data_IF_293416642937
#
_entry.id   IF_293416642937
#
_cell.length_a   1.000
_cell.length_b   1.000
_cell.length_c   1.000
_cell.angle_alpha   90.00
_cell.angle_beta   90.00
_cell.angle_gamma   90.00
#
_symmetry.space_group_name_H-M   'P 1'
#
loop_
_entity.id
_entity.type
_entity.pdbx_description
1 polymer ?
#
# COMPACT_ATOMS: atom_id res chain seq x y z
N UNK A 1 -53.28 -21.95 -5.40
CA UNK A 1 -53.81 -20.29 -5.18
C UNK A 1 -52.78 -19.70 -4.12
N UNK A 2 -51.49 -19.43 -4.83
CA UNK A 2 -50.26 -18.86 -4.14
C UNK A 2 -51.42 -17.36 -3.64
N UNK A 3 -50.89 -17.07 -2.50
CA UNK A 3 -51.79 -16.22 -1.57
C UNK A 3 -50.19 -15.14 -1.85
N UNK A 4 -50.78 -13.94 -2.14
CA UNK A 4 -50.43 -12.26 -2.37
C UNK A 4 -49.79 -12.31 -0.94
N UNK A 5 -48.43 -11.74 -0.85
CA UNK A 5 -48.31 -10.93 0.86
C UNK A 5 -48.65 -10.35 1.31
N UNK A 6 -49.60 -9.62 0.42
CA UNK A 6 -50.14 -7.65 0.81
C UNK A 6 -51.17 -7.84 0.63
N UNK A 7 -51.84 -7.11 0.68
CA UNK A 7 -53.99 -6.82 0.57
C UNK A 7 -54.05 -6.61 -1.24
N UNK A 8 -54.61 -7.48 -1.64
CA UNK A 8 -54.97 -7.28 -3.10
C UNK A 8 -55.64 -5.49 -2.91
N UNK A 9 -55.34 -4.62 -3.81
CA UNK A 9 -56.11 -3.30 -4.26
C UNK A 9 -57.09 -3.79 -5.79
N UNK A 10 -58.44 -3.50 -5.04
CA UNK A 10 -59.21 -3.55 -6.32
C UNK A 10 -59.17 -2.93 -7.79
N UNK A 11 -59.53 -3.54 -8.80
CA UNK A 11 -59.07 -2.62 -10.44
C UNK A 11 -58.66 -3.37 -11.25
N UNK A 12 -59.20 -2.64 -12.47
CA UNK A 12 -58.09 -3.48 -13.31
C UNK A 12 -56.84 -3.51 -13.58
N UNK A 13 -56.47 -4.14 -14.63
CA UNK A 13 -54.70 -4.06 -14.87
C UNK A 13 -54.86 -4.19 -16.55
N UNK A 14 -54.03 -3.41 -16.87
CA UNK A 14 -54.40 -3.06 -18.00
C UNK A 14 -53.80 -3.66 -18.80
N UNK A 15 -54.09 -3.94 -20.41
CA UNK A 15 -53.21 -4.71 -21.12
C UNK A 15 -52.17 -4.18 -21.22
N UNK A 16 -51.54 -3.06 -21.66
CA UNK A 16 -50.55 -2.23 -21.69
C UNK A 16 -49.21 -2.78 -20.79
N UNK A 17 -49.89 -2.92 -18.74
CA UNK A 17 -49.01 -3.31 -17.97
C UNK A 17 -48.84 -4.75 -18.18
N UNK A 18 -49.79 -5.13 -18.35
CA UNK A 18 -49.27 -6.58 -19.03
C UNK A 18 -48.07 -6.90 -19.74
N UNK A 19 -48.12 -6.51 -21.30
CA UNK A 19 -47.27 -6.50 -22.30
C UNK A 19 -45.99 -5.82 -21.67
N UNK A 20 -45.75 -5.20 -20.86
CA UNK A 20 -44.79 -3.96 -20.17
C UNK A 20 -43.95 -4.95 -19.07
N UNK A 21 -44.89 -5.85 -18.15
CA UNK A 21 -44.65 -7.34 -17.24
C UNK A 21 -43.61 -7.94 -17.99
N UNK A 22 -44.49 -8.91 -19.23
CA UNK A 22 -43.94 -10.09 -19.62
C UNK A 22 -42.60 -9.90 -21.34
N UNK A 23 -42.80 -8.57 -21.25
CA UNK A 23 -41.09 -8.55 -22.01
C UNK A 23 -40.45 -8.14 -21.11
N UNK A 24 -40.52 -7.32 -20.01
CA UNK A 24 -39.43 -7.96 -18.59
C UNK A 24 -38.75 -8.90 -18.31
N UNK A 25 -39.87 -10.38 -18.21
CA UNK A 25 -39.33 -11.46 -17.81
C UNK A 25 -40.28 -11.49 -16.46
N UNK A 26 -41.76 -11.09 -16.32
CA UNK A 26 -43.08 -11.02 -15.23
C UNK A 26 -43.77 -11.18 -15.86
N UNK A 27 -44.79 -11.78 -14.82
CA UNK A 27 -46.22 -11.77 -14.82
C UNK A 27 -46.82 -11.03 -13.64
N UNK A 28 -47.77 -10.19 -14.25
CA UNK A 28 -48.64 -8.95 -13.19
C UNK A 28 -49.80 -10.20 -12.62
N UNK A 29 -49.57 -10.71 -11.02
CA UNK A 29 -50.32 -11.38 -10.55
C UNK A 29 -51.45 -10.60 -9.83
N UNK A 30 -51.43 -9.00 -9.32
CA UNK A 30 -52.54 -8.77 -8.84
C UNK A 30 -52.33 -6.95 -8.92
N UNK A 31 -53.05 -6.14 -8.48
CA UNK A 31 -52.65 -5.13 -7.48
C UNK A 31 -52.54 -5.28 -6.43
N UNK A 32 -51.85 -4.37 -5.67
CA UNK A 32 -51.40 -4.99 -3.82
C UNK A 32 -51.24 -3.65 -3.56
N UNK A 33 -51.71 -3.15 -2.33
CA UNK A 33 -51.67 -2.02 -0.97
C UNK A 33 -52.26 -0.70 -1.87
N UNK A 34 -51.89 -0.74 -2.83
CA UNK A 34 -52.50 1.01 -3.34
C UNK A 34 -52.54 0.40 -4.98
N UNK A 35 -53.03 1.76 -5.66
CA UNK A 35 -53.57 1.61 -7.37
C UNK A 35 -51.94 2.02 -7.72
N UNK A 36 -50.41 2.35 -7.05
CA UNK A 36 -49.56 2.21 -7.84
C UNK A 36 -48.62 0.97 -7.12
N UNK A 37 -48.63 0.12 -6.39
CA UNK A 37 -47.97 -1.16 -6.58
C UNK A 37 -48.72 -2.18 -7.38
N UNK A 38 -48.12 -3.09 -7.58
CA UNK A 38 -48.32 -4.51 -8.10
C UNK A 38 -47.21 -5.41 -7.56
N UNK A 39 -47.68 -6.58 -7.64
CA UNK A 39 -47.03 -7.77 -7.46
C UNK A 39 -46.88 -8.40 -8.99
N UNK A 40 -45.54 -8.87 -8.72
CA UNK A 40 -44.96 -9.06 -9.91
C UNK A 40 -44.16 -10.57 -9.68
N UNK A 41 -44.63 -11.72 -10.94
CA UNK A 41 -44.06 -13.24 -10.35
C UNK A 41 -42.71 -13.33 -11.40
N UNK A 42 -42.08 -13.41 -10.70
CA UNK A 42 -40.74 -13.61 -12.10
C UNK A 42 -41.42 -14.95 -12.56
N UNK A 43 -40.93 -15.06 -14.14
CA UNK A 43 -41.11 -15.58 -15.02
C UNK A 43 -39.77 -16.96 -14.99
N UNK A 44 -38.63 -16.92 -14.59
CA UNK A 44 -38.00 -17.30 -14.20
C UNK A 44 -37.66 -18.58 -12.92
N UNK A 45 -37.64 -17.67 -12.00
CA UNK A 45 -38.02 -18.51 -10.61
C UNK A 45 -39.21 -18.34 -9.93
N UNK A 46 -40.32 -17.90 -10.54
CA UNK A 46 -41.50 -18.06 -9.90
C UNK A 46 -42.13 -17.26 -8.63
N UNK A 47 -40.61 -16.85 -8.07
CA UNK A 47 -41.07 -15.60 -6.47
C UNK A 47 -41.91 -14.77 -7.07
N UNK A 48 -43.10 -14.38 -6.17
CA UNK A 48 -43.53 -12.95 -6.27
C UNK A 48 -42.49 -11.38 -5.17
N UNK A 49 -42.80 -10.33 -6.06
CA UNK A 49 -42.26 -9.64 -5.82
C UNK A 49 -43.14 -7.89 -5.86
N UNK A 50 -42.75 -7.30 -4.97
CA UNK A 50 -43.50 -5.74 -4.95
C UNK A 50 -43.14 -5.12 -5.99
N UNK A 51 -43.68 -4.21 -6.57
CA UNK A 51 -42.99 -3.05 -7.95
C UNK A 51 -43.70 -2.16 -8.07
N UNK A 52 -43.27 -0.67 -8.00
CA UNK A 52 -44.12 0.24 -8.23
C UNK A 52 -44.55 0.31 -9.90
N UNK A 53 -45.67 0.68 -10.18
CA UNK A 53 -46.39 0.62 -11.47
C UNK A 53 -45.47 1.58 -11.67
N UNK A 54 -45.12 3.15 -11.84
CA UNK A 54 -43.80 3.45 -12.72
C UNK A 54 -42.85 2.58 -12.70
N UNK A 55 -42.01 2.27 -11.38
CA UNK A 55 -40.75 1.33 -11.78
C UNK A 55 -41.01 -0.04 -13.12
N UNK A 56 -42.28 -0.39 -13.36
CA UNK A 56 -42.42 -1.57 -14.19
C UNK A 56 -42.41 -0.57 -15.51
N UNK A 57 -43.17 0.74 -15.60
CA UNK A 57 -43.17 1.33 -16.88
C UNK A 57 -41.98 1.82 -17.11
N UNK A 58 -41.08 2.66 -16.09
CA UNK A 58 -40.36 3.05 -16.78
C UNK A 58 -38.45 2.44 -16.54
N UNK A 59 -38.72 1.64 -16.00
CA UNK A 59 -37.06 0.62 -15.85
C UNK A 59 -37.12 -0.43 -15.76
N UNK A 60 -36.00 -1.67 -15.81
CA UNK A 60 -36.26 -2.85 -15.60
C UNK A 60 -36.19 -3.22 -14.44
N UNK A 61 -37.52 -4.18 -13.61
CA UNK A 61 -37.35 -4.45 -12.27
C UNK A 61 -36.63 -5.58 -12.23
N UNK A 62 -35.61 -5.79 -10.79
CA UNK A 62 -34.63 -6.87 -10.74
C UNK A 62 -35.41 -8.01 -9.90
N UNK A 63 -35.88 -9.53 -10.26
CA UNK A 63 -36.36 -10.19 -9.33
C UNK A 63 -34.96 -10.66 -8.25
N UNK A 64 -35.69 -9.76 -7.15
CA UNK A 64 -35.01 -9.73 -5.65
C UNK A 64 -34.52 -11.45 -5.13
N UNK A 65 -35.33 -12.37 -5.37
CA UNK A 65 -34.99 -14.23 -5.23
C UNK A 65 -33.92 -14.74 -6.44
N UNK A 66 -34.27 -13.79 -7.52
CA UNK A 66 -32.79 -15.03 -8.41
C UNK A 66 -31.65 -14.10 -8.28
N UNK A 67 -31.83 -12.48 -8.00
CA UNK A 67 -30.07 -12.15 -7.57
C UNK A 67 -29.93 -12.69 -6.23
N UNK A 68 -30.52 -12.89 -5.06
CA UNK A 68 -30.08 -13.54 -4.26
C UNK A 68 -29.17 -14.97 -4.31
N UNK A 69 -30.27 -15.66 -5.20
CA UNK A 69 -29.47 -17.14 -6.08
C UNK A 69 -27.99 -16.86 -6.42
N UNK A 70 -27.83 -15.83 -7.50
CA UNK A 70 -27.26 -15.52 -7.99
C UNK A 70 -25.69 -15.20 -6.88
N UNK A 71 -26.27 -14.22 -5.98
CA UNK A 71 -25.06 -14.12 -5.02
C UNK A 71 -24.58 -15.37 -3.94
N UNK A 72 -25.80 -16.08 -3.71
CA UNK A 72 -25.36 -17.43 -3.35
C UNK A 72 -24.55 -18.30 -4.35
N UNK A 73 -24.69 -17.94 -5.12
CA UNK A 73 -23.67 -19.10 -6.20
C UNK A 73 -22.70 -18.75 -5.89
N UNK A 74 -22.58 -16.94 -6.63
CA UNK A 74 -21.18 -16.79 -6.67
C UNK A 74 -20.05 -16.69 -5.19
N UNK A 75 -20.90 -16.86 -4.30
CA UNK A 75 -20.25 -16.68 -3.12
C UNK A 75 -19.81 -18.60 -2.39
N UNK A 76 -20.38 -19.53 -3.36
CA UNK A 76 -20.01 -20.78 -3.00
C UNK A 76 -19.13 -20.96 -4.38
N UNK A 77 -19.23 -20.33 -5.37
CA UNK A 77 -18.47 -20.30 -6.31
C UNK A 77 -16.82 -19.67 -5.78
N UNK A 78 -17.01 -19.16 -5.21
CA UNK A 78 -15.48 -18.16 -4.40
C UNK A 78 -15.45 -18.93 -3.40
N UNK A 79 -15.89 -20.57 -2.63
CA UNK A 79 -15.30 -20.78 -1.32
C UNK A 79 -16.15 -20.16 0.01
N UNK A 80 -16.75 -19.61 -0.15
CA UNK A 80 -17.23 -18.60 0.63
C UNK A 80 -19.03 -18.94 0.93
N UNK A 81 -19.30 -18.43 2.34
CA UNK A 81 -21.17 -18.48 2.57
C UNK A 81 -21.34 -17.08 2.36
N UNK A 82 -22.27 -16.98 2.06
CA UNK A 82 -24.04 -15.79 1.50
C UNK A 82 -24.16 -16.00 3.18
N UNK A 83 -23.93 -14.58 3.84
CA UNK A 83 -24.34 -14.51 5.39
C UNK A 83 -26.32 -13.76 4.93
N UNK A 84 -25.61 -12.53 4.60
CA UNK A 84 -26.63 -10.93 4.44
C UNK A 84 -26.07 -10.06 3.51
N UNK A 85 -26.71 -9.10 2.96
CA UNK A 85 -26.80 -7.93 2.59
C UNK A 85 -26.17 -7.06 3.25
N UNK A 86 -25.38 -5.92 3.14
CA UNK A 86 -24.89 -4.76 4.04
C UNK A 86 -26.08 -3.67 3.97
N UNK A 87 -26.83 -3.85 5.29
CA UNK A 87 -27.98 -2.72 5.71
C UNK A 87 -27.38 -1.43 4.68
N UNK A 88 -26.33 -0.86 5.00
CA UNK A 88 -25.96 0.75 5.00
C UNK A 88 -25.36 1.09 3.49
N UNK A 89 -25.10 -0.39 2.67
CA UNK A 89 -24.26 -0.26 1.53
C UNK A 89 -24.38 -1.12 0.38
N UNK A 90 -25.06 -0.60 -0.45
CA UNK A 90 -25.82 -1.57 -1.36
C UNK A 90 -25.35 -2.69 -2.54
N UNK A 91 -23.82 -2.47 -2.22
CA UNK A 91 -22.57 -3.09 -2.92
C UNK A 91 -21.98 -3.73 -2.52
N UNK A 92 -22.19 -3.96 -0.62
CA UNK A 92 -21.78 -5.00 -0.25
C UNK A 92 -22.33 -6.04 0.48
N UNK A 93 -22.02 -7.07 0.98
CA UNK A 93 -21.93 -8.30 2.05
C UNK A 93 -21.38 -8.58 2.44
N UNK A 94 -21.89 -9.47 3.75
CA UNK A 94 -20.93 -10.46 4.68
C UNK A 94 -21.10 -11.68 4.47
N UNK A 95 -20.11 -12.25 4.58
CA UNK A 95 -19.76 -14.30 3.97
C UNK A 95 -19.17 -14.71 4.93
N UNK A 96 -19.38 -15.91 5.04
CA UNK A 96 -18.83 -16.55 6.55
C UNK A 96 -17.42 -17.23 5.52
N UNK A 97 -16.25 -17.29 5.86
CA UNK A 97 -15.51 -17.82 5.23
C UNK A 97 -14.88 -19.13 5.31
N UNK A 98 -13.85 -20.41 4.84
CA UNK A 98 -13.46 -21.54 5.29
C UNK A 98 -12.75 -21.54 6.71
N UNK A 99 -12.48 -20.45 7.03
CA UNK A 99 -11.12 -20.12 8.21
C UNK A 99 -12.58 -20.03 9.35
N UNK A 100 -13.82 -19.75 9.12
CA UNK A 100 -14.69 -19.59 10.22
C UNK A 100 -15.02 -17.80 10.76
N UNK A 101 -14.38 -17.02 9.43
CA UNK A 101 -14.07 -15.30 9.89
C UNK A 101 -15.43 -14.96 9.10
N UNK A 102 -16.41 -14.30 9.81
CA UNK A 102 -17.04 -13.56 8.63
C UNK A 102 -16.48 -12.00 8.23
N UNK A 103 -16.46 -12.08 7.10
CA UNK A 103 -16.15 -10.48 6.14
C UNK A 103 -17.25 -10.21 5.56
N UNK A 104 -16.65 -9.28 5.00
CA UNK A 104 -17.41 -7.89 4.34
C UNK A 104 -16.55 -7.46 3.18
N UNK A 105 -17.61 -7.86 1.88
CA UNK A 105 -16.94 -8.31 0.52
C UNK A 105 -18.46 -7.49 -0.80
N UNK A 106 -17.42 -6.96 -1.43
CA UNK A 106 -18.48 -6.26 -2.45
C UNK A 106 -18.81 -7.59 -3.48
N UNK A 107 -20.03 -7.61 -4.02
CA UNK A 107 -20.44 -8.68 -4.67
C UNK A 107 -19.38 -8.67 -6.32
N UNK A 108 -19.22 -7.53 -6.36
CA UNK A 108 -18.08 -7.77 -7.93
C UNK A 108 -17.00 -8.42 -7.45
N UNK A 109 -16.53 -8.18 -6.27
CA UNK A 109 -15.20 -8.63 -6.11
C UNK A 109 -15.38 -10.60 -5.64
N UNK A 110 -15.95 -10.96 -4.98
CA UNK A 110 -16.33 -12.33 -4.85
C UNK A 110 -16.98 -13.23 -6.05
N UNK A 111 -17.43 -12.29 -7.32
CA UNK A 111 -18.13 -12.82 -8.29
C UNK A 111 -16.51 -13.32 -9.45
N UNK A 112 -15.36 -12.40 -8.91
CA UNK A 112 -13.79 -12.52 -9.63
C UNK A 112 -13.88 -13.54 -8.91
N UNK A 113 -13.67 -13.65 -7.67
CA UNK A 113 -12.92 -14.70 -6.99
C UNK A 113 -13.36 -16.30 -7.29
N UNK A 114 -14.92 -16.27 -7.47
CA UNK A 114 -15.44 -17.39 -7.74
C UNK A 114 -15.04 -18.03 -9.48
N UNK A 115 -14.96 -16.66 -10.51
CA UNK A 115 -14.21 -16.84 -11.71
C UNK A 115 -12.85 -17.20 -11.62
N UNK A 116 -11.91 -17.17 -10.64
CA UNK A 116 -10.73 -17.26 -10.79
C UNK A 116 -9.89 -16.32 -10.52
N UNK A 117 -10.39 -15.34 -11.09
CA UNK A 117 -9.82 -13.62 -11.45
C UNK A 117 -8.84 -13.41 -10.64
N UNK A 118 -9.15 -13.83 -9.09
CA UNK A 118 -8.63 -13.15 -7.70
C UNK A 118 -8.64 -13.85 -7.11
N UNK A 119 -7.37 -14.11 -5.89
CA UNK A 119 -7.54 -15.05 -4.69
C UNK A 119 -8.61 -14.55 -3.64
N UNK A 120 -9.31 -15.18 -3.10
CA UNK A 120 -9.62 -14.62 -1.47
C UNK A 120 -8.83 -14.46 -0.71
N UNK A 121 -8.35 -13.68 0.19
CA UNK A 121 -7.49 -13.45 1.21
C UNK A 121 -8.65 -13.04 2.96
N UNK A 122 -8.68 -13.30 3.80
CA UNK A 122 -9.66 -13.21 4.98
C UNK A 122 -8.53 -11.81 5.69
N UNK A 123 -8.91 -11.08 5.94
CA UNK A 123 -7.98 -9.86 6.81
C UNK A 123 -7.64 -10.23 8.10
N UNK A 124 -8.46 -11.03 9.14
CA UNK A 124 -8.31 -11.60 10.20
C UNK A 124 -7.24 -12.42 10.34
N UNK A 125 -7.36 -13.57 9.11
CA UNK A 125 -5.99 -14.52 9.10
C UNK A 125 -4.88 -14.20 9.12
N UNK A 126 -5.39 -12.67 7.74
CA UNK A 126 -3.57 -12.00 7.52
C UNK A 126 -3.06 -11.91 8.58
N UNK A 127 -4.14 -10.47 9.08
CA UNK A 127 -3.34 -9.38 10.39
C UNK A 127 -2.91 -10.79 11.56
N UNK A 128 -3.39 -11.79 11.96
CA UNK A 128 -2.74 -12.86 12.40
C UNK A 128 -1.60 -13.33 12.49
N UNK A 129 -1.52 -13.66 10.95
CA UNK A 129 -0.51 -14.16 10.09
C UNK A 129 0.84 -13.00 9.78
N UNK A 130 0.54 -11.99 10.16
CA UNK A 130 1.34 -10.67 10.21
C UNK A 130 2.17 -10.60 11.83
N UNK A 131 0.72 -10.87 12.53
CA UNK A 131 1.31 -10.75 13.73
C UNK A 131 2.14 -12.60 13.96
N UNK A 132 2.19 -13.23 13.82
CA UNK A 132 3.07 -14.46 14.48
C UNK A 132 4.63 -14.32 13.17
N UNK A 133 4.30 -13.74 12.53
CA UNK A 133 5.36 -13.52 11.39
C UNK A 133 6.72 -12.51 11.95
N UNK A 134 5.63 -11.09 12.36
CA UNK A 134 6.43 -10.86 13.47
C UNK A 134 7.15 -11.73 14.96
N UNK A 135 6.35 -12.00 15.41
CA UNK A 135 6.35 -12.72 16.90
C UNK A 135 7.57 -13.89 16.70
N UNK A 136 7.84 -14.81 15.67
CA UNK A 136 8.63 -15.42 15.13
C UNK A 136 10.12 -14.64 15.23
N UNK A 137 10.18 -13.80 14.88
CA UNK A 137 11.48 -12.91 14.56
C UNK A 137 11.61 -12.77 15.53
N UNK A 138 11.26 -12.00 16.84
CA UNK A 138 10.96 -11.02 17.87
C UNK A 138 10.85 -9.92 17.88
N UNK A 139 9.70 -9.42 16.93
CA UNK A 139 9.00 -8.27 17.31
C UNK A 139 7.42 -8.38 17.38
N UNK A 140 7.02 -7.18 18.04
CA UNK A 140 5.80 -6.78 17.84
C UNK A 140 5.01 -6.45 16.48
N UNK A 141 4.21 -6.48 16.11
CA UNK A 141 3.46 -5.67 15.30
C UNK A 141 2.40 -4.26 15.99
N UNK A 142 2.72 -3.27 15.31
CA UNK A 142 2.49 -2.05 16.68
C UNK A 142 1.45 -1.15 16.36
N UNK A 143 1.45 -0.55 14.83
CA UNK A 143 0.51 0.03 13.90
C UNK A 143 0.87 -0.05 12.12
N UNK A 144 -0.11 0.42 11.72
CA UNK A 144 0.29 0.78 10.52
C UNK A 144 1.12 1.75 10.25
N UNK A 145 1.60 2.42 9.27
CA UNK A 145 3.07 2.90 8.25
C UNK A 145 1.77 4.43 8.96
N UNK A 146 2.55 5.19 9.58
CA UNK A 146 2.18 6.69 9.81
C UNK A 146 2.30 7.47 8.57
N UNK A 147 3.01 7.07 7.68
CA UNK A 147 3.44 7.80 6.17
C UNK A 147 1.86 7.30 5.16
N UNK A 148 1.35 6.29 5.70
CA UNK A 148 0.61 5.72 5.11
C UNK A 148 0.58 5.15 3.83
N UNK A 149 2.22 4.39 3.97
CA UNK A 149 2.39 3.23 3.37
C UNK A 149 2.14 2.04 3.56
N UNK A 150 1.54 1.13 2.65
CA UNK A 150 0.96 -0.32 2.88
C UNK A 150 1.64 -1.20 2.90
N UNK A 151 2.67 -1.00 2.32
CA UNK A 151 4.23 -1.81 2.24
C UNK A 151 4.89 -1.82 3.52
N UNK A 152 4.89 -0.54 4.28
CA UNK A 152 5.42 -0.55 6.04
C UNK A 152 4.86 -0.92 6.81
N UNK A 153 5.31 -1.30 8.24
CA UNK A 153 4.78 -1.08 9.47
C UNK A 153 5.19 -1.00 10.14
N UNK A 154 4.57 -0.36 11.33
CA UNK A 154 5.66 -0.33 12.53
C UNK A 154 5.72 -1.12 13.56
N UNK A 155 7.12 -1.51 13.74
CA UNK A 155 7.13 -3.13 14.83
C UNK A 155 8.40 -2.50 15.56
N UNK A 156 7.65 -3.44 17.08
CA UNK A 156 8.82 -2.76 18.46
C UNK A 156 9.07 -4.52 18.22
N UNK A 157 10.97 -3.71 18.51
CA UNK A 157 11.55 -5.54 18.90
C UNK A 157 11.27 -5.55 20.71
N UNK A 158 11.29 -7.11 20.09
CA UNK A 158 10.84 -7.57 22.03
C UNK A 158 12.36 -7.57 22.58
N UNK A 159 13.40 -7.38 22.50
CA UNK A 159 14.29 -7.57 23.29
C UNK A 159 14.93 -5.85 23.34
N UNK A 160 15.37 -5.35 22.86
CA UNK A 160 15.15 -4.05 22.97
C UNK A 160 14.28 -2.83 23.15
N UNK A 161 12.98 -3.35 22.99
CA UNK A 161 11.77 -2.03 22.65
C UNK A 161 11.84 -1.11 22.05
N UNK A 162 12.77 -1.29 20.84
CA UNK A 162 12.92 -0.42 19.85
C UNK A 162 11.47 -0.37 19.12
N UNK A 163 11.07 0.94 18.25
CA UNK A 163 10.16 1.07 17.57
C UNK A 163 11.05 1.03 16.01
N UNK A 164 10.80 0.24 14.94
CA UNK A 164 11.02 0.38 13.84
C UNK A 164 9.91 0.10 12.96
N UNK A 165 10.17 0.95 11.29
CA UNK A 165 9.38 1.17 10.31
C UNK A 165 9.90 0.00 9.51
N UNK A 166 9.55 -1.11 9.22
CA UNK A 166 10.08 -2.10 8.19
C UNK A 166 9.24 -2.78 7.16
N UNK A 167 9.40 -2.81 6.00
CA UNK A 167 8.63 -2.99 4.84
C UNK A 167 8.21 -4.58 5.18
N UNK A 168 7.08 -4.73 4.72
CA UNK A 168 6.15 -6.30 5.38
C UNK A 168 7.04 -7.31 4.79
N UNK A 169 7.58 -7.14 3.51
CA UNK A 169 8.57 -7.86 2.66
C UNK A 169 9.71 -8.54 3.56
N UNK A 170 10.66 -7.35 4.02
CA UNK A 170 11.79 -7.95 5.04
C UNK A 170 10.99 -8.88 6.14
N UNK A 171 9.77 -7.97 6.90
CA UNK A 171 9.74 -8.80 8.35
C UNK A 171 9.19 -10.40 7.53
N UNK A 172 8.83 -10.57 6.65
CA UNK A 172 8.54 -12.19 6.00
C UNK A 172 9.53 -12.57 5.94
N UNK A 173 10.57 -12.08 4.83
CA UNK A 173 11.96 -12.86 4.79
C UNK A 173 12.92 -12.67 5.81
N UNK A 174 12.87 -12.31 6.77
CA UNK A 174 14.14 -11.97 7.70
C UNK A 174 14.88 -11.14 7.51
N UNK A 175 14.94 -10.34 6.30
CA UNK A 175 16.04 -9.49 6.05
C UNK A 175 15.95 -7.80 6.20
N UNK A 176 16.01 -8.22 7.53
CA UNK A 176 16.68 -6.59 8.38
C UNK A 176 17.47 -6.66 9.54
N UNK A 177 17.78 -5.86 10.41
CA UNK A 177 18.41 -5.79 11.66
C UNK A 177 17.69 -4.58 12.53
N UNK A 178 17.72 -4.82 13.40
CA UNK A 178 16.97 -3.70 14.71
C UNK A 178 17.98 -2.66 15.13
N UNK A 179 17.29 -1.31 14.25
CA UNK A 179 18.17 -0.22 14.19
C UNK A 179 18.72 0.26 15.89
N UNK A 180 17.95 -0.70 17.15
CA UNK A 180 18.39 0.16 18.23
C UNK A 180 19.74 -0.89 19.19
N UNK A 181 19.50 -2.13 18.65
CA UNK A 181 20.34 -3.08 19.19
C UNK A 181 21.08 -4.03 18.15
N UNK A 182 21.16 -4.07 16.90
CA UNK A 182 21.02 -4.85 15.44
C UNK A 182 22.86 -4.33 15.65
N UNK A 183 23.45 -5.49 15.87
CA UNK A 183 24.72 -5.53 15.12
C UNK A 183 25.72 -5.37 13.95
N UNK A 184 24.47 -5.95 13.12
CA UNK A 184 24.52 -5.75 11.10
C UNK A 184 25.04 -4.07 11.09
N UNK A 185 25.98 -3.89 9.72
CA UNK A 185 25.44 -2.88 8.88
C UNK A 185 25.20 -1.20 8.99
N UNK A 186 23.67 -1.76 9.24
CA UNK A 186 22.76 -0.46 9.86
C UNK A 186 22.68 0.46 11.21
N UNK A 187 23.41 -0.95 12.01
CA UNK A 187 23.13 -0.86 13.53
C UNK A 187 24.73 0.07 14.13
N UNK A 188 25.56 -0.33 13.49
CA UNK A 188 26.86 0.10 14.10
C UNK A 188 27.39 1.76 13.95
N UNK A 189 27.95 2.34 14.68
CA UNK A 189 28.71 3.64 14.41
C UNK A 189 29.36 4.51 13.31
N UNK A 190 29.03 5.31 12.62
CA UNK A 190 29.27 5.21 11.09
C UNK A 190 29.25 6.98 10.81
N UNK A 191 29.41 7.34 10.32
CA UNK A 191 30.27 8.65 9.82
C UNK A 191 29.34 9.58 8.52
N UNK A 192 28.48 10.49 8.21
CA UNK A 192 28.58 10.98 7.19
C UNK A 192 29.44 12.37 6.47
N UNK A 193 30.11 12.50 5.55
CA UNK A 193 31.44 13.09 4.99
C UNK A 193 31.19 13.59 4.03
N UNK A 194 32.15 14.91 4.09
CA UNK A 194 32.87 15.54 2.51
C UNK A 194 34.40 15.07 1.86
N UNK A 195 34.49 14.89 1.06
CA UNK A 195 35.79 14.30 0.66
C UNK A 195 35.72 15.56 -0.86
N UNK A 196 37.51 16.46 -0.88
CA UNK A 196 37.35 17.07 -1.92
C UNK A 196 38.42 16.41 -2.52
N UNK A 197 38.50 16.77 -3.73
CA UNK A 197 39.27 16.17 -4.73
C UNK A 197 39.61 16.64 -6.32
N UNK A 198 40.53 17.21 -7.01
CA UNK A 198 40.91 17.40 -8.33
C UNK A 198 41.29 16.00 -9.28
N UNK A 199 40.46 16.45 -10.07
CA UNK A 199 40.14 15.82 -11.64
C UNK A 199 41.59 15.98 -12.24
N UNK A 200 41.87 15.08 -12.95
CA UNK A 200 42.76 14.96 -13.62
C UNK A 200 42.91 16.17 -14.95
N UNK A 201 41.49 16.78 -15.13
CA UNK A 201 41.29 17.42 -15.52
C UNK A 201 41.30 19.45 -15.37
N UNK A 202 42.04 19.24 -14.31
CA UNK A 202 41.90 20.01 -13.28
C UNK A 202 41.33 20.84 -12.66
N UNK A 203 39.86 19.88 -12.56
CA UNK A 203 38.85 20.24 -11.97
C UNK A 203 39.00 20.12 -10.59
N UNK A 204 37.90 20.91 -9.65
CA UNK A 204 38.05 20.63 -8.53
C UNK A 204 36.22 20.11 -8.04
N UNK A 205 36.47 18.88 -7.64
CA UNK A 205 34.88 18.36 -7.15
C UNK A 205 35.10 18.05 -5.64
N UNK A 206 33.71 17.76 -5.15
CA UNK A 206 33.74 17.92 -4.21
C UNK A 206 32.84 15.98 -3.83
N UNK A 207 32.79 15.10 -2.92
CA UNK A 207 31.94 14.31 -2.22
C UNK A 207 31.13 13.83 -1.19
N UNK A 208 29.98 13.92 -1.22
CA UNK A 208 29.28 13.99 0.16
C UNK A 208 29.24 12.05 0.07
N UNK A 209 28.83 11.77 0.91
CA UNK A 209 28.63 10.35 0.99
C UNK A 209 28.77 10.10 2.60
N UNK A 210 28.59 8.62 3.50
CA UNK A 210 28.36 7.76 4.84
C UNK A 210 29.59 6.21 4.55
N UNK A 211 30.15 6.62 5.53
CA UNK A 211 30.83 5.43 6.18
C UNK A 211 31.40 4.99 7.27
N UNK A 212 31.94 3.96 7.76
CA UNK A 212 32.04 3.24 9.07
C UNK A 212 33.30 3.87 8.94
N UNK A 213 34.53 3.98 8.44
CA UNK A 213 35.84 4.56 8.06
C UNK A 213 35.75 5.04 6.69
N UNK A 214 35.74 6.88 7.09
CA UNK A 214 36.08 7.88 5.85
C UNK A 214 37.27 7.85 5.24
N UNK A 215 38.73 7.57 6.21
CA UNK A 215 39.50 7.22 5.89
C UNK A 215 40.23 6.14 4.89
N UNK A 216 39.42 5.31 5.61
CA UNK A 216 39.89 3.80 4.44
C UNK A 216 38.85 4.26 3.11
N UNK A 217 37.64 4.91 3.15
CA UNK A 217 36.97 5.36 1.79
C UNK A 217 37.90 6.23 0.99
N UNK A 218 38.36 6.87 1.66
CA UNK A 218 39.40 8.22 0.69
C UNK A 218 40.34 7.02 0.00
N UNK A 219 41.30 6.55 0.69
CA UNK A 219 42.66 5.57 0.28
C UNK A 219 42.32 4.25 -0.49
N UNK A 220 41.28 3.83 -0.56
CA UNK A 220 41.44 2.56 -1.11
C UNK A 220 39.58 2.22 -1.85
N UNK A 221 38.65 3.18 -1.70
CA UNK A 221 37.44 3.28 -2.60
C UNK A 221 37.38 4.54 -3.45
N UNK A 222 37.91 5.82 -2.85
CA UNK A 222 37.45 6.80 -3.89
C UNK A 222 39.22 6.62 -4.54
N UNK A 223 40.63 6.78 -3.81
CA UNK A 223 41.39 6.89 -4.82
C UNK A 223 41.52 5.46 -5.78
N UNK A 224 42.37 5.78 -7.16
CA UNK A 224 42.71 5.04 -7.63
C UNK A 224 44.14 5.44 -8.32
N UNK A 225 44.66 6.55 -8.02
CA UNK A 225 46.03 6.91 -8.08
C UNK A 225 46.35 7.18 -6.72
N UNK A 226 47.61 7.23 -6.30
CA UNK A 226 47.66 7.51 -4.66
C UNK A 226 48.46 9.11 -4.85
N UNK A 227 49.09 9.62 -5.65
CA UNK A 227 48.81 11.09 -6.45
C UNK A 227 48.12 11.58 -6.78
N UNK A 228 46.75 11.51 -7.09
CA UNK A 228 45.54 12.20 -6.91
C UNK A 228 45.76 13.07 -5.69
N UNK A 229 45.33 15.02 -5.46
CA UNK A 229 44.87 15.56 -4.32
C UNK A 229 43.50 15.16 -4.20
N UNK A 230 43.61 15.01 -2.90
CA UNK A 230 42.25 14.30 -2.19
C UNK A 230 42.61 14.40 -0.67
N UNK A 231 41.34 15.29 -0.47
CA UNK A 231 41.12 15.06 1.69
C UNK A 231 39.71 15.42 1.44
N UNK A 232 39.39 14.37 2.78
CA UNK A 232 38.35 14.55 3.99
C UNK A 232 38.42 16.12 4.47
N UNK A 233 37.16 16.73 4.34
CA UNK A 233 37.25 18.08 4.14
C UNK A 233 36.09 17.94 5.12
N UNK A 234 35.26 17.37 5.97
CA UNK A 234 34.69 17.57 6.86
C UNK A 234 34.22 15.84 7.33
N UNK A 235 33.81 15.76 8.74
CA UNK A 235 33.41 14.03 8.96
C UNK A 235 32.27 14.57 10.51
N UNK A 236 30.98 13.85 10.36
CA UNK A 236 29.84 13.83 11.71
C UNK A 236 29.57 12.61 11.97
N UNK A 237 30.05 12.14 13.15
CA UNK A 237 29.67 10.82 14.01
C UNK A 237 28.18 10.70 13.96
N UNK A 238 27.72 9.42 13.37
CA UNK A 238 26.21 9.15 13.40
C UNK A 238 26.37 8.06 14.45
N UNK A 239 25.00 8.27 15.13
CA UNK A 239 24.71 6.70 16.34
C UNK A 239 24.82 5.74 15.27
N UNK A 240 24.20 5.67 14.20
CA UNK A 240 24.35 4.16 13.22
C UNK A 240 24.21 4.47 11.80
N UNK A 241 24.76 3.30 11.25
CA UNK A 241 24.77 3.52 9.66
C UNK A 241 23.44 3.80 8.90
N UNK A 242 22.52 3.54 9.85
CA UNK A 242 20.81 3.83 9.16
C UNK A 242 20.97 5.44 9.18
N UNK A 243 20.96 5.97 10.35
CA UNK A 243 20.70 7.40 10.27
C UNK A 243 22.02 8.13 9.33
N UNK A 244 23.30 7.44 9.78
CA UNK A 244 23.93 7.95 8.58
C UNK A 244 23.64 7.89 6.69
N UNK A 245 22.89 6.90 6.81
CA UNK A 245 22.48 6.92 4.98
C UNK A 245 21.08 7.50 5.07
N UNK A 246 20.27 7.75 5.98
CA UNK A 246 19.22 8.48 5.37
C UNK A 246 19.36 10.15 5.82
N UNK A 247 20.18 10.49 6.45
CA UNK A 247 20.52 11.98 6.55
C UNK A 247 21.65 12.26 4.98
N UNK A 248 22.28 11.43 4.50
CA UNK A 248 23.02 10.98 3.55
C UNK A 248 22.19 11.53 2.40
N UNK A 249 21.01 10.59 1.94
CA UNK A 249 19.94 10.58 1.21
C UNK A 249 19.10 12.01 1.08
N UNK A 250 18.84 12.22 2.50
CA UNK A 250 18.26 13.45 2.28
C UNK A 250 18.96 14.31 1.70
N UNK A 251 19.97 14.95 2.48
CA UNK A 251 20.90 15.78 1.65
C UNK A 251 21.07 15.50 0.22
N UNK A 252 21.76 14.62 -0.57
CA UNK A 252 21.92 14.48 -2.26
C UNK A 252 20.31 14.83 -2.81
N UNK A 253 19.52 14.29 -1.73
CA UNK A 253 17.48 14.90 -2.70
C UNK A 253 17.64 16.21 -2.67
N UNK A 254 18.11 16.77 -1.43
CA UNK A 254 17.70 18.13 -1.51
C UNK A 254 19.01 19.26 -2.26
N UNK A 255 20.17 18.57 -2.66
CA UNK A 255 20.97 19.11 -3.17
C UNK A 255 20.56 18.91 -4.67
N UNK A 256 20.07 17.50 -5.36
CA UNK A 256 19.82 18.03 -6.91
C UNK A 256 18.58 18.47 -6.86
N UNK A 257 17.91 18.90 -5.85
CA UNK A 257 16.39 20.10 -6.28
C UNK A 257 17.08 21.14 -6.51
N UNK A 258 17.75 21.93 -5.50
CA UNK A 258 18.52 23.13 -5.15
C UNK A 258 19.43 23.49 -6.73
N UNK A 259 20.10 22.46 -6.84
CA UNK A 259 21.69 22.55 -7.67
C UNK A 259 21.68 21.73 -8.69
N UNK A 260 20.46 21.43 -9.35
CA UNK A 260 20.49 20.82 -10.53
C UNK A 260 21.79 20.86 -11.48
N UNK A 261 22.33 21.52 -12.22
CA UNK A 261 23.44 21.40 -13.11
C UNK A 261 24.65 21.16 -12.24
N UNK A 262 24.77 21.28 -10.72
CA UNK A 262 26.13 20.77 -10.30
C UNK A 262 26.39 19.83 -9.75
N UNK A 263 25.93 18.69 -10.65
CA UNK A 263 26.26 17.13 -10.80
C UNK A 263 27.08 16.79 -11.86
N UNK A 264 28.53 16.58 -11.44
CA UNK A 264 29.27 16.49 -12.40
C UNK A 264 29.16 15.32 -12.75
N UNK A 265 28.64 15.33 -14.36
CA UNK A 265 28.13 13.99 -15.68
C UNK A 265 29.86 13.36 -15.40
N UNK A 266 29.22 12.00 -14.97
CA UNK A 266 29.95 10.37 -14.78
C UNK A 266 30.79 10.32 -16.05
N UNK A 267 30.72 10.84 -17.18
CA UNK A 267 31.88 10.59 -17.93
C UNK A 267 33.06 11.25 -17.82
N UNK A 268 33.23 12.52 -17.27
CA UNK A 268 34.11 13.47 -16.71
C UNK A 268 35.16 13.13 -16.08
N UNK A 269 34.70 11.98 -15.18
CA UNK A 269 35.74 11.19 -13.91
C UNK A 269 35.68 9.69 -13.94
N UNK A 270 34.57 9.06 -14.63
CA UNK A 270 34.90 7.65 -15.16
C UNK A 270 36.35 7.35 -15.64
N UNK A 271 36.85 6.30 -14.56
CA UNK A 271 37.81 5.72 -14.95
C UNK A 271 39.14 6.41 -13.72
N UNK A 272 39.16 7.39 -13.49
CA UNK A 272 39.99 8.37 -12.72
C UNK A 272 39.69 8.24 -11.00
N UNK A 273 38.76 7.76 -10.80
CA UNK A 273 37.88 7.63 -9.52
C UNK A 273 37.23 6.27 -9.61
N UNK A 274 36.98 5.17 -8.40
CA UNK A 274 36.25 4.07 -8.06
C UNK A 274 34.72 4.46 -8.10
N UNK A 275 34.42 5.69 -7.65
CA UNK A 275 33.23 5.95 -7.27
C UNK A 275 32.48 5.73 -8.33
N UNK A 276 31.04 5.79 -8.43
CA UNK A 276 30.29 5.54 -9.71
C UNK A 276 28.96 6.94 -9.55
N UNK A 277 28.67 7.72 -8.41
CA UNK A 277 27.60 8.30 -8.54
C UNK A 277 27.98 9.55 -7.02
N UNK A 278 27.18 10.78 -7.41
CA UNK A 278 27.23 11.58 -5.93
C UNK A 278 28.91 12.34 -6.61
N UNK A 279 29.09 12.95 -7.55
CA UNK A 279 29.85 13.80 -7.73
C UNK A 279 29.54 15.10 -7.97
N UNK A 280 30.02 16.22 -7.30
CA UNK A 280 29.91 17.48 -7.03
C UNK A 280 30.54 18.76 -7.53
N UNK A 281 30.06 19.65 -8.25
CA UNK A 281 31.45 20.66 -8.82
C UNK A 281 31.97 21.24 -7.25
N UNK A 282 33.28 21.54 -7.33
CA UNK A 282 34.12 22.08 -6.07
C UNK A 282 32.74 23.53 -5.84
N UNK A 283 32.30 24.18 -6.53
CA UNK A 283 31.69 25.36 -6.02
C UNK A 283 30.60 25.07 -5.02
N UNK A 284 29.87 23.55 -5.00
CA UNK A 284 29.26 23.25 -3.94
C UNK A 284 29.65 23.06 -2.76
N UNK A 285 31.21 23.12 -2.36
CA UNK A 285 31.53 22.48 -1.28
C UNK A 285 30.88 23.60 -0.14
N UNK A 286 30.90 24.63 0.36
CA UNK A 286 30.76 25.65 0.98
C UNK A 286 29.02 25.07 1.76
N UNK A 287 28.25 25.22 0.64
CA UNK A 287 27.02 24.44 0.34
C UNK A 287 26.95 23.09 1.33
N UNK A 288 27.54 22.71 1.25
CA UNK A 288 27.87 20.89 1.58
C UNK A 288 28.20 21.07 2.57
N UNK A 289 29.10 21.84 3.36
CA UNK A 289 30.09 22.06 4.58
C UNK A 289 28.43 22.27 5.48
N UNK A 290 28.36 23.38 4.95
CA UNK A 290 27.10 24.31 5.60
C UNK A 290 26.16 23.07 6.06
N UNK A 291 25.50 22.23 5.06
CA UNK A 291 24.42 21.15 5.54
C UNK A 291 25.19 20.36 6.77
N UNK A 292 26.23 19.69 6.48
CA UNK A 292 27.13 18.99 7.65
C UNK A 292 26.73 19.52 9.24
N UNK A 293 27.13 21.21 9.06
CA UNK A 293 26.72 21.71 10.75
C UNK A 293 25.60 21.38 10.63
N UNK A 294 24.32 21.49 10.25
CA UNK A 294 23.66 21.94 10.27
C UNK A 294 23.00 20.31 10.95
N UNK A 295 23.95 19.53 10.72
CA UNK A 295 23.26 17.98 10.95
C UNK A 295 24.04 17.96 12.45
N UNK A 296 25.18 18.33 12.12
CA UNK A 296 26.23 18.26 13.90
C UNK A 296 25.47 18.95 14.81
N UNK A 297 24.58 20.16 14.80
CA UNK A 297 24.35 20.66 15.24
C UNK A 297 22.68 20.18 15.71
N UNK A 298 21.76 19.82 14.86
CA UNK A 298 20.69 18.66 15.29
C UNK A 298 20.91 17.49 16.00
N UNK A 299 22.39 16.82 15.45
CA UNK A 299 22.52 15.64 16.46
C UNK A 299 23.65 15.58 18.10
N UNK A 300 23.50 17.24 18.43
CA UNK A 300 24.28 17.53 19.51
C UNK A 300 22.76 18.33 20.51
N UNK A 301 21.96 18.23 19.71
CA UNK A 301 20.77 18.87 20.62
C UNK A 301 19.69 17.84 20.77
N UNK A 302 19.91 16.45 20.70
CA UNK A 302 19.04 15.56 20.40
C UNK A 302 19.56 14.70 21.44
#
# INVERSE_FOLDING_TARGET
MDTLPHPVFPGAILPKWVAAAEAKGFDIVGRIIDRLHLALRCRLCGATQKVRLFTLMSAQPLCQSCLLAEWRKDAEAAGLTFLRRDPAHRHYAFYLAPCGHEVRRQFELVRRIGAGVTGFRCETCHAATETGEAQTRGWCLTSADPEGNPNYRVYTHSDCGHDQRIVRANMQSGRFSCGGCGEDWPGAASYVYAMGFTLASGREVVKLGFSRDPDSRLTYQLRRDSEMPCQILRVVPMATGHTALCAEKAMHKWLRQAHPDAAVDPHAWRGQIRVKTEIYDGSLTPVILGLLDDLEASATVA
#
